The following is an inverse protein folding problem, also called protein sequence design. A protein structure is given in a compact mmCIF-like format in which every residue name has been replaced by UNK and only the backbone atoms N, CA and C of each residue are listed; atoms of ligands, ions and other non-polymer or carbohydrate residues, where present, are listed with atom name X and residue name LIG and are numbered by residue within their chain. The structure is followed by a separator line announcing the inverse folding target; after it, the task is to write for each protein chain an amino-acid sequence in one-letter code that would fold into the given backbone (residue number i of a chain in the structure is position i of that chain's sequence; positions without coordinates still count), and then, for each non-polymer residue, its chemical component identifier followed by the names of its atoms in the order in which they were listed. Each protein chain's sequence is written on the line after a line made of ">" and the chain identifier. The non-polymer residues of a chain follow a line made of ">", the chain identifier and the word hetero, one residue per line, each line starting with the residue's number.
data_IF_592847932033
#
_entry.id   IF_592847932033
#
_cell.length_a   1.000
_cell.length_b   1.000
_cell.length_c   1.000
_cell.angle_alpha   90.00
_cell.angle_beta   90.00
_cell.angle_gamma   90.00
#
_symmetry.space_group_name_H-M   'P 1'
#
loop_
_entity.id
_entity.type
_entity.pdbx_description
1 polymer ?
#
# COMPACT_ATOMS: atom_id res chain seq x y z
N UNK A 1 -2.84 19.50 -4.45
CA UNK A 1 -1.43 18.55 -5.11
C UNK A 1 -2.35 18.16 -6.31
N UNK A 2 -2.13 18.22 -7.46
CA UNK A 2 -2.35 17.23 -8.88
C UNK A 2 -1.94 16.14 -8.49
N UNK A 3 -3.24 14.78 -9.63
CA UNK A 3 -2.64 13.49 -9.33
C UNK A 3 -1.32 13.27 -9.99
N UNK A 4 -1.33 14.04 -11.03
CA UNK A 4 -0.40 13.99 -12.36
C UNK A 4 1.02 14.21 -11.36
N UNK A 5 1.16 15.24 -10.58
CA UNK A 5 2.32 15.82 -9.40
C UNK A 5 2.74 14.57 -8.24
N UNK A 6 1.51 13.39 -7.97
CA UNK A 6 1.90 12.67 -6.86
C UNK A 6 2.23 11.55 -7.65
N UNK A 7 1.69 11.04 -8.15
CA UNK A 7 2.16 9.86 -9.06
C UNK A 7 3.92 9.87 -9.75
N UNK A 8 4.01 10.89 -10.56
CA UNK A 8 5.09 11.85 -10.86
C UNK A 8 6.38 10.98 -9.74
N UNK A 9 5.97 11.01 -8.26
CA UNK A 9 6.84 10.78 -6.84
C UNK A 9 6.83 9.76 -6.51
N UNK A 10 5.84 8.99 -6.98
CA UNK A 10 6.27 7.34 -6.78
C UNK A 10 7.58 6.78 -7.58
N UNK A 11 8.19 5.98 -7.00
CA UNK A 11 9.75 5.00 -7.25
C UNK A 11 8.92 4.47 -8.44
N UNK A 12 9.86 4.37 -9.60
CA UNK A 12 9.49 3.73 -10.70
C UNK A 12 9.35 1.90 -10.58
N UNK A 13 8.10 1.11 -10.58
CA UNK A 13 8.10 -0.13 -10.51
C UNK A 13 9.65 -1.20 -10.96
N UNK A 14 9.96 -0.58 -12.26
CA UNK A 14 10.80 -1.65 -13.02
C UNK A 14 12.19 -0.99 -12.17
N UNK A 15 12.45 -0.51 -11.46
CA UNK A 15 13.45 -0.38 -10.21
C UNK A 15 13.49 0.17 -8.96
N UNK A 16 11.84 -0.31 -8.40
CA UNK A 16 12.24 -0.21 -7.59
C UNK A 16 12.08 -1.75 -6.64
N UNK A 17 12.87 -1.19 -5.24
CA UNK A 17 13.49 -2.33 -4.02
C UNK A 17 13.06 -1.87 -3.04
N UNK A 18 12.92 -3.00 -2.36
CA UNK A 18 11.99 -2.76 -0.74
C UNK A 18 13.47 -2.61 -0.40
N UNK A 19 13.51 -2.58 1.01
CA UNK A 19 14.93 -2.78 2.06
C UNK A 19 14.46 -4.02 2.52
N UNK A 20 15.91 -4.58 2.99
CA UNK A 20 15.83 -5.85 3.34
C UNK A 20 15.44 -5.91 5.05
N UNK A 21 14.29 -5.96 5.22
CA UNK A 21 13.61 -5.87 6.41
C UNK A 21 13.87 -7.22 8.19
N UNK A 22 15.23 -8.03 7.19
CA UNK A 22 15.68 -9.33 7.97
C UNK A 22 16.46 -9.11 9.59
N UNK A 23 15.22 -9.01 10.74
CA UNK A 23 15.23 -8.53 11.67
C UNK A 23 16.00 -10.10 12.27
N UNK A 24 17.24 -9.82 13.54
CA UNK A 24 17.43 -10.98 14.17
C UNK A 24 16.48 -12.04 14.80
N UNK A 25 15.64 -11.29 15.23
CA UNK A 25 14.52 -11.67 16.04
C UNK A 25 13.37 -11.28 16.17
N UNK A 26 12.26 -11.54 15.45
CA UNK A 26 10.53 -11.05 15.24
C UNK A 26 10.05 -10.65 14.25
N UNK A 27 9.19 -10.27 14.41
CA UNK A 27 8.80 -9.43 12.86
C UNK A 27 8.99 -7.73 13.33
N UNK A 28 9.88 -7.31 12.22
CA UNK A 28 9.69 -5.60 11.94
C UNK A 28 8.39 -5.17 12.05
N UNK A 29 8.42 -4.14 12.55
CA UNK A 29 7.23 -2.85 12.49
C UNK A 29 7.95 -1.48 12.32
N UNK A 30 7.07 -0.71 12.02
CA UNK A 30 7.28 0.74 11.47
C UNK A 30 6.25 1.30 12.05
N UNK A 31 6.52 1.80 13.01
CA UNK A 31 5.29 2.60 13.70
C UNK A 31 4.61 4.39 13.05
N UNK A 32 4.02 4.06 12.70
CA UNK A 32 3.06 5.26 11.83
C UNK A 32 1.92 5.98 12.61
N UNK A 33 2.33 7.26 12.84
CA UNK A 33 0.79 8.23 13.02
C UNK A 33 0.21 7.88 11.95
N UNK A 34 -1.63 7.41 12.38
CA UNK A 34 -2.23 7.66 11.90
C UNK A 34 -3.67 8.30 12.64
N UNK A 35 -4.28 9.22 11.90
CA UNK A 35 -5.41 9.59 12.16
C UNK A 35 -6.95 9.02 11.63
N UNK A 36 -8.00 9.02 13.03
CA UNK A 36 -8.90 8.38 12.01
C UNK A 36 -9.64 9.10 11.11
N UNK A 37 -9.45 10.67 10.62
CA UNK A 37 -9.66 10.97 9.46
C UNK A 37 -9.01 10.33 8.40
N UNK A 38 -7.60 10.26 8.25
CA UNK A 38 -6.77 9.80 7.10
C UNK A 38 -7.35 8.03 6.99
N UNK A 39 -7.65 7.26 7.72
CA UNK A 39 -8.47 6.10 7.85
C UNK A 39 -9.59 6.10 6.85
N UNK A 40 -9.99 6.89 7.59
CA UNK A 40 -11.57 6.85 6.94
C UNK A 40 -11.33 7.32 5.19
N UNK A 41 -10.63 8.88 4.57
CA UNK A 41 -10.31 8.52 3.37
C UNK A 41 -9.62 7.75 3.03
N UNK A 42 -8.52 7.00 3.20
CA UNK A 42 -8.32 6.08 2.55
C UNK A 42 -9.15 4.47 2.05
N UNK A 43 -10.16 4.74 3.23
CA UNK A 43 -11.20 3.53 3.26
C UNK A 43 -12.14 3.75 1.93
N UNK A 44 -12.03 4.75 1.85
CA UNK A 44 -12.91 5.75 0.71
C UNK A 44 -12.59 5.69 -0.53
N UNK A 45 -11.07 5.38 -0.57
CA UNK A 45 -9.97 5.81 -2.01
C UNK A 45 -10.34 3.89 -2.22
N UNK A 46 -9.78 2.94 -0.87
CA UNK A 46 -10.21 1.49 -1.50
C UNK A 46 -11.78 1.10 -1.89
N UNK A 47 -12.62 1.49 -1.19
CA UNK A 47 -13.97 1.38 -1.94
C UNK A 47 -14.05 1.98 -3.28
N UNK A 48 -13.43 2.94 -3.48
CA UNK A 48 -13.41 3.25 -5.04
C UNK A 48 -12.66 2.33 -6.17
N UNK A 49 -11.50 1.84 -5.58
CA UNK A 49 -10.38 1.09 -5.86
C UNK A 49 -11.26 -0.22 -6.25
N UNK A 50 -11.93 -0.56 -5.29
CA UNK A 50 -12.76 -1.72 -5.82
C UNK A 50 -13.75 -2.16 -6.68
N UNK A 51 -13.86 -0.54 -7.16
CA UNK A 51 -15.11 -0.26 -7.21
C UNK A 51 -15.03 -0.79 -9.39
N UNK A 52 -13.54 -0.69 -9.74
CA UNK A 52 -13.10 -0.66 -10.93
C UNK A 52 -12.75 -2.34 -11.62
N UNK A 53 -13.68 -2.04 -12.60
CA UNK A 53 -13.85 -3.39 -13.67
C UNK A 53 -12.77 -3.46 -14.20
N UNK A 54 -11.49 -4.83 -13.67
CA UNK A 54 -10.40 -4.85 -14.27
C UNK A 54 -10.29 -5.57 -15.93
N UNK A 55 -11.43 -5.29 -16.61
CA UNK A 55 -11.73 -6.18 -18.10
C UNK A 55 -10.53 -5.37 -18.86
N UNK A 56 -10.46 -4.15 -18.90
CA UNK A 56 -9.14 -3.40 -19.92
C UNK A 56 -7.59 -3.91 -19.32
N UNK A 57 -7.47 -3.71 -18.14
CA UNK A 57 -5.57 -4.34 -17.73
C UNK A 57 -4.63 -4.52 -18.47
N UNK A 58 -5.46 -6.29 -19.62
CA UNK A 58 -4.34 -6.52 -20.21
C UNK A 58 -3.57 -6.08 -20.86
N UNK A 59 -4.18 -5.16 -21.15
CA UNK A 59 -3.24 -3.88 -22.73
C UNK A 59 -2.43 -3.31 -22.04
N UNK A 60 -2.52 -2.72 -20.63
CA UNK A 60 -1.68 -1.50 -20.09
C UNK A 60 -0.20 -1.63 -19.85
N UNK A 61 0.99 -1.46 -20.34
CA UNK A 61 2.21 -1.74 -20.14
C UNK A 61 2.75 -1.36 -18.86
N UNK A 62 2.65 -0.25 -18.27
CA UNK A 62 2.54 0.53 -16.75
C UNK A 62 2.27 -1.08 -15.73
N UNK A 63 0.95 -1.60 -15.77
CA UNK A 63 0.30 -2.48 -14.90
C UNK A 63 0.79 -3.83 -15.06
N UNK A 64 1.16 -4.02 -16.60
CA UNK A 64 1.72 -5.17 -17.15
C UNK A 64 3.44 -5.70 -16.44
N UNK A 65 3.90 -4.26 -15.86
CA UNK A 65 5.51 -4.15 -15.12
C UNK A 65 5.02 -4.23 -13.92
N UNK A 66 4.23 -3.58 -13.22
CA UNK A 66 3.66 -3.85 -12.08
C UNK A 66 3.09 -5.37 -11.75
N UNK A 67 2.41 -5.71 -12.44
CA UNK A 67 2.19 -7.43 -12.14
C UNK A 67 3.18 -8.07 -12.02
N UNK A 68 3.73 -8.04 -13.02
CA UNK A 68 5.12 -8.84 -12.87
C UNK A 68 6.11 -8.09 -11.96
N UNK A 69 6.25 -7.16 -11.26
CA UNK A 69 7.08 -7.47 -9.97
C UNK A 69 6.04 -8.16 -8.85
N UNK A 70 5.05 -7.62 -8.60
CA UNK A 70 4.48 -8.15 -7.76
C UNK A 70 4.28 -10.03 -8.02
N UNK A 71 4.07 -10.30 -9.11
CA UNK A 71 4.37 -12.10 -9.17
C UNK A 71 5.76 -12.39 -8.34
N UNK A 72 6.92 -11.45 -8.69
CA UNK A 72 8.35 -12.00 -8.20
C UNK A 72 8.58 -10.99 -6.57
N UNK A 73 7.90 -10.15 -6.07
CA UNK A 73 7.82 -10.45 -5.10
C UNK A 73 7.21 -11.34 -3.90
N UNK A 74 5.53 -11.81 -4.53
CA UNK A 74 4.45 -12.47 -3.74
C UNK A 74 5.08 -14.07 -4.30
N UNK A 75 5.59 -14.39 -5.38
CA UNK A 75 5.87 -15.78 -5.53
C UNK A 75 4.93 -16.99 -6.12
N UNK A 76 4.09 -16.23 -6.80
CA UNK A 76 2.59 -17.47 -6.97
C UNK A 76 2.36 -16.96 -8.57
N UNK A 77 2.31 -18.03 -9.30
CA UNK A 77 2.20 -18.25 -10.61
C UNK A 77 0.40 -18.03 -11.45
N UNK A 78 0.25 -16.94 -11.99
CA UNK A 78 -1.02 -16.74 -12.69
C UNK A 78 -2.37 -17.01 -12.14
N UNK A 79 -2.49 -15.97 -11.13
CA UNK A 79 -3.40 -15.28 -10.17
C UNK A 79 -3.74 -14.01 -9.98
N UNK A 80 -5.21 -14.04 -10.52
CA UNK A 80 -5.24 -12.36 -10.44
C UNK A 80 -4.70 -11.69 -9.60
N UNK A 81 -3.66 -10.77 -9.98
CA UNK A 81 -2.92 -9.82 -8.86
C UNK A 81 -4.09 -8.71 -8.33
N UNK A 82 -4.92 -8.26 -9.19
CA UNK A 82 -5.73 -7.05 -8.56
C UNK A 82 -6.26 -7.60 -7.53
N UNK A 83 -7.07 -9.62 -7.27
CA UNK A 83 -7.50 -9.61 -6.45
C UNK A 83 -6.74 -9.85 -5.20
N UNK A 84 -5.65 -10.51 -5.31
CA UNK A 84 -5.11 -10.39 -4.04
C UNK A 84 -4.80 -9.03 -3.59
N UNK A 85 -4.39 -8.38 -4.54
CA UNK A 85 -3.90 -6.52 -4.11
C UNK A 85 -5.73 -5.99 -2.62
N UNK A 86 -6.55 -6.35 -3.20
CA UNK A 86 -7.83 -5.83 -3.38
C UNK A 86 -7.94 -6.29 -1.26
N UNK A 87 -7.79 -7.96 -1.60
CA UNK A 87 -7.40 -8.84 0.17
C UNK A 87 -6.22 -8.03 0.80
N UNK A 88 -5.22 -7.77 0.28
CA UNK A 88 -3.71 -7.33 1.17
C UNK A 88 -4.52 -5.88 1.60
N UNK A 89 -5.14 -4.95 0.86
CA UNK A 89 -5.45 -3.75 0.84
C UNK A 89 -6.37 -4.19 1.99
N UNK A 90 -7.39 -4.60 1.86
CA UNK A 90 -8.18 -4.71 2.98
C UNK A 90 -7.84 -5.46 4.55
N UNK A 91 -7.20 -6.06 4.34
CA UNK A 91 -6.43 -6.84 5.91
C UNK A 91 -5.48 -5.56 6.31
N UNK A 92 -4.33 -4.64 5.41
CA UNK A 92 -3.54 -3.98 5.83
C UNK A 92 -4.61 -2.53 6.79
N UNK A 93 -5.77 -2.13 6.18
CA UNK A 93 -6.75 -0.88 6.67
C UNK A 93 -7.06 -1.56 7.79
N UNK A 94 -7.93 -3.18 7.83
CA UNK A 94 -8.56 -3.38 9.07
C UNK A 94 -7.12 -3.42 10.37
N UNK A 95 -5.83 -4.34 9.94
CA UNK A 95 -5.04 -4.02 11.03
C UNK A 95 -4.90 -2.63 11.67
N UNK A 96 -5.43 -1.50 10.29
CA UNK A 96 -4.43 -0.07 11.12
C UNK A 96 -6.11 0.15 11.92
N UNK A 97 -7.32 -0.10 11.44
CA UNK A 97 -8.23 0.13 12.54
C UNK A 97 -8.70 -0.40 13.82
N UNK A 98 -7.88 -1.70 13.80
CA UNK A 98 -7.62 -2.62 15.24
C UNK A 98 -6.41 -2.30 15.73
N UNK A 99 -5.30 -1.29 15.48
CA UNK A 99 -4.89 -0.81 16.15
C UNK A 99 -5.11 0.48 16.64
N UNK A 100 -5.46 1.50 15.89
CA UNK A 100 -6.28 2.69 15.94
C UNK A 100 -6.94 2.94 17.28
N UNK A 101 -8.11 1.48 17.23
CA UNK A 101 -9.03 0.68 18.34
C UNK A 101 -9.93 2.10 18.51
N UNK A 102 -10.53 2.93 17.85
CA UNK A 102 -11.69 4.07 17.57
C UNK A 102 -11.28 5.40 17.98
N UNK A 103 -9.91 5.88 18.04
CA UNK A 103 -8.95 6.66 18.40
C UNK A 103 -9.27 7.62 17.70
N UNK A 104 -9.43 9.08 17.78
CA UNK A 104 -9.02 10.02 17.23
C UNK A 104 -7.76 10.18 16.21
N UNK A 105 -6.80 9.74 16.83
CA UNK A 105 -5.27 9.47 16.67
C UNK A 105 -4.67 8.74 17.46
N UNK A 106 -3.80 7.58 16.45
CA UNK A 106 -2.75 6.45 17.14
C UNK A 106 -1.99 6.40 16.44
N UNK A 107 -1.02 5.42 17.33
CA UNK A 107 0.30 4.99 16.18
C UNK A 107 -0.28 3.43 16.11
N UNK A 108 0.19 3.49 14.77
CA UNK A 108 0.06 1.80 14.15
C UNK A 108 1.02 1.16 14.05
N UNK A 109 1.22 -0.06 14.10
CA UNK A 109 2.52 -1.13 13.48
C UNK A 109 2.10 -1.53 12.13
N UNK A 110 2.78 -0.63 11.10
CA UNK A 110 2.92 -1.14 9.81
C UNK A 110 3.85 -2.21 9.29
N UNK A 111 3.89 -3.08 9.10
CA UNK A 111 4.69 -4.54 8.47
C UNK A 111 5.77 -4.23 6.75
N UNK A 112 6.34 -5.05 6.71
CA UNK A 112 6.94 -4.78 5.86
C UNK A 112 5.95 -5.33 4.78
N UNK A 113 4.51 -6.31 4.82
CA UNK A 113 4.00 -6.35 3.92
C UNK A 113 2.89 -5.33 3.56
N UNK A 114 2.85 -4.34 4.80
CA UNK A 114 2.00 -3.06 4.93
C UNK A 114 2.36 -2.33 3.53
N UNK A 115 4.32 -2.28 3.80
CA UNK A 115 4.92 -1.49 3.10
C UNK A 115 4.38 -1.19 1.88
N UNK A 116 5.04 -3.07 1.38
CA UNK A 116 4.42 -3.31 -0.08
C UNK A 116 3.01 -3.42 -0.83
N UNK A 117 2.06 -3.58 -0.05
CA UNK A 117 0.53 -3.24 -0.02
C UNK A 117 0.44 -1.39 -0.27
N UNK A 118 0.84 -1.14 0.14
CA UNK A 118 0.91 0.69 0.37
C UNK A 118 1.56 1.14 -0.94
N UNK A 119 2.51 0.64 -1.22
CA UNK A 119 3.26 0.89 -2.45
C UNK A 119 2.25 0.30 -3.87
N UNK A 120 1.95 -1.01 -3.47
CA UNK A 120 1.38 -1.29 -4.47
C UNK A 120 -0.28 -0.77 -4.61
N UNK A 121 -0.90 -0.35 -3.88
CA UNK A 121 -2.17 0.39 -4.21
C UNK A 121 -1.89 1.85 -4.69
N UNK A 122 -0.89 2.47 -4.25
CA UNK A 122 -0.06 4.02 -4.92
C UNK A 122 -0.47 3.48 -6.59
N UNK A 123 0.88 2.45 -6.87
CA UNK A 123 1.11 2.03 -8.64
C UNK A 123 0.27 1.70 -8.85
N UNK A 124 -1.02 1.05 -8.76
CA UNK A 124 -2.36 0.63 -8.96
C UNK A 124 -3.15 2.05 -9.20
N UNK A 125 -3.66 2.60 -8.38
CA UNK A 125 -4.03 3.31 -8.63
C UNK A 125 -3.88 4.73 -9.47
N UNK A 126 -2.19 4.64 -10.01
CA UNK A 126 -1.50 5.50 -11.35
C UNK A 126 -1.75 4.61 -12.26
N UNK A 127 -2.02 3.45 -12.13
CA UNK A 127 -2.35 2.58 -13.38
C UNK A 127 -3.43 2.43 -13.87
N UNK A 128 -4.60 2.48 -13.19
CA UNK A 128 -6.14 2.83 -13.34
C UNK A 128 -6.65 4.26 -13.99
N UNK A 129 -5.50 5.25 -13.13
CA UNK A 129 -6.05 6.56 -13.41
C UNK A 129 -5.61 7.09 -15.17
N UNK A 130 -4.38 6.15 -15.43
CA UNK A 130 -3.81 6.28 -16.64
C UNK A 130 -4.42 5.72 -17.66
N UNK A 131 -5.10 4.61 -17.50
CA UNK A 131 -5.72 3.91 -18.44
C UNK A 131 -6.74 4.21 -19.16
N UNK A 132 -6.62 4.75 -20.25
CA UNK A 132 -7.48 5.38 -21.31
C UNK A 132 -9.31 4.24 -21.33
N UNK A 133 -8.94 3.14 -21.12
CA UNK A 133 -10.57 2.31 -21.13
C UNK A 133 -11.05 1.92 -19.40
N UNK A 134 -10.34 2.34 -18.78
CA UNK A 134 -10.92 2.32 -17.33
C UNK A 134 -11.19 3.24 -16.67
N UNK A 135 -12.26 3.44 -16.05
CA UNK A 135 -12.86 4.60 -15.36
C UNK A 135 -12.80 4.51 -13.67
N UNK A 136 -11.77 5.21 -13.19
CA UNK A 136 -11.18 5.84 -12.26
C UNK A 136 -10.39 7.30 -12.06
N UNK A 137 -11.50 7.73 -11.33
CA UNK A 137 -11.34 8.90 -11.28
C UNK A 137 -11.00 9.53 -9.29
N UNK A 138 -9.59 8.65 -8.49
CA UNK A 138 -9.63 8.80 -7.25
C UNK A 138 -9.80 10.51 -6.61
N UNK A 139 -10.22 10.54 -5.45
CA UNK A 139 -10.03 12.43 -4.63
C UNK A 139 -8.21 12.30 -4.72
N UNK A 140 -8.02 13.51 -5.18
CA UNK A 140 -6.66 13.83 -4.82
C UNK A 140 -6.19 13.43 -3.50
N UNK A 141 -7.25 14.05 -2.54
CA UNK A 141 -6.87 14.49 -1.56
C UNK A 141 -6.72 12.53 -0.54
N UNK A 142 -7.90 12.01 -1.18
CA UNK A 142 -7.78 10.85 -0.12
C UNK A 142 -5.76 9.94 -1.33
N UNK A 143 -5.43 9.83 -2.59
CA UNK A 143 -4.35 9.70 -3.17
C UNK A 143 -3.25 10.06 -2.23
N UNK A 144 -3.37 11.43 -1.76
CA UNK A 144 -2.49 12.41 -1.12
C UNK A 144 -1.72 11.75 0.34
N UNK A 145 -3.37 11.17 0.81
CA UNK A 145 -2.90 11.13 2.30
C UNK A 145 -2.31 9.26 2.13
N UNK A 146 -3.00 9.02 1.00
CA UNK A 146 -2.31 7.17 1.15
C UNK A 146 -0.50 7.16 1.02
N UNK A 147 -0.27 8.67 -0.18
CA UNK A 147 1.10 8.36 -0.37
C UNK A 147 1.75 8.77 0.72
N UNK A 148 1.14 9.92 2.04
CA UNK A 148 1.76 10.27 3.12
C UNK A 148 1.86 9.15 3.78
N UNK A 149 1.06 8.21 4.37
CA UNK A 149 1.44 6.78 4.94
C UNK A 149 2.31 6.07 4.62
N UNK A 150 2.62 5.93 3.12
CA UNK A 150 3.47 5.99 2.38
C UNK A 150 5.30 6.13 2.63
N UNK A 151 5.12 7.58 2.45
CA UNK A 151 6.52 7.95 2.99
C UNK A 151 6.72 7.91 4.91
N UNK A 152 5.53 7.82 5.35
CA UNK A 152 5.89 8.11 6.91
C UNK A 152 6.46 6.32 6.63
N UNK A 153 5.83 5.53 6.70
CA UNK A 153 6.38 3.88 6.80
C UNK A 153 7.82 4.27 5.87
N UNK A 154 8.11 4.61 5.03
CA UNK A 154 9.39 4.30 3.92
C UNK A 154 10.80 5.29 4.91
N UNK A 155 10.11 6.59 5.38
CA UNK A 155 11.13 7.20 6.04
C UNK A 155 11.29 6.85 7.73
N UNK A 156 10.49 5.90 8.43
CA UNK A 156 10.79 5.13 9.71
C UNK A 156 11.41 3.89 9.36
N UNK A 157 12.14 3.93 10.83
CA UNK A 157 13.78 2.62 10.76
C UNK A 157 12.75 2.01 11.69
N UNK A 158 13.20 0.37 10.89
CA UNK A 158 12.07 -0.51 11.62
C UNK A 158 12.60 -1.29 12.97
N UNK A 159 12.08 -1.24 13.81
CA UNK A 159 11.72 -1.89 14.96
C UNK A 159 11.34 -2.93 15.19
N UNK A 160 11.66 -3.77 16.42
CA UNK A 160 10.77 -5.37 16.78
C UNK A 160 9.63 -5.15 17.68
N UNK A 161 8.44 -5.29 16.87
CA UNK A 161 7.02 -5.46 17.90
C UNK A 161 7.73 -7.08 19.10
N UNK A 162 8.21 -6.35 20.31
CA UNK A 162 8.57 -7.33 21.72
C UNK A 162 9.96 -7.66 21.49
N UNK A 163 10.88 -7.45 21.69
CA UNK A 163 11.85 -7.60 21.96
C UNK A 163 12.08 -9.07 23.08
N UNK A 164 12.01 -10.51 22.15
CA UNK A 164 12.18 -11.51 22.83
C UNK A 164 13.19 -10.99 24.53
N UNK A 165 13.15 -10.81 25.33
CA UNK A 165 14.20 -10.37 27.04
C UNK A 165 15.27 -11.37 26.48
N UNK A 166 16.12 -11.28 26.64
CA UNK A 166 17.39 -11.88 26.71
C UNK A 166 17.57 -12.81 28.86
N UNK A 167 15.93 -13.07 28.93
CA UNK A 167 15.79 -13.34 30.19
C UNK A 167 14.62 -14.47 30.21
N UNK A 168 14.40 -15.04 28.97
CA UNK A 168 13.40 -16.30 29.34
C UNK A 168 14.18 -17.62 28.91
#
# INVERSE_FOLDING_TARGET
>A
MSLEQLFGQLPDPGTHAFPDYSLPKGEPVMPIAVTSEELTTVLELYEAFQSVDPTGLDSNPFLEAATTYMQQAFGVARYRPDEQLQDDIAALLNDFSDDLGGRTMGVVDATPDHHRTLYFFLVSCRGYHGAPHVRFDPDEAAVATLYEWYQRVTDQDAYLKHPASVLE
#
